data_IF_870192576265
#
_entry.id   IF_870192576265
#
_cell.length_a   1.000
_cell.length_b   1.000
_cell.length_c   1.000
_cell.angle_alpha   90.00
_cell.angle_beta   90.00
_cell.angle_gamma   90.00
#
_symmetry.space_group_name_H-M   'P 1'
#
loop_
_entity.id
_entity.type
_entity.pdbx_description
1 polymer ?
#
# COMPACT_ATOMS: atom_id res chain seq x y z
N UNK A 1 7.58 25.47 -23.23
CA UNK A 1 7.79 25.43 -21.89
C UNK A 1 5.80 24.57 -21.57
N UNK A 2 4.77 25.43 -22.90
CA UNK A 2 3.96 24.96 -22.49
C UNK A 2 3.32 23.06 -22.85
N UNK A 3 4.17 22.33 -24.03
CA UNK A 3 3.94 20.96 -24.07
C UNK A 3 4.33 20.24 -23.03
N UNK A 4 5.17 21.02 -22.07
CA UNK A 4 5.91 19.92 -21.32
C UNK A 4 4.99 19.84 -20.03
N UNK A 5 4.27 21.02 -19.57
CA UNK A 5 2.90 21.07 -18.73
C UNK A 5 2.22 20.44 -19.17
N UNK A 6 1.65 20.19 -20.40
CA UNK A 6 0.16 19.78 -20.55
C UNK A 6 0.62 17.98 -20.58
N UNK A 7 2.12 17.58 -20.94
CA UNK A 7 2.42 16.25 -20.90
C UNK A 7 2.55 15.69 -19.44
N UNK A 8 3.22 16.91 -18.31
CA UNK A 8 2.35 16.42 -16.81
C UNK A 8 1.34 16.28 -16.11
N UNK A 9 0.30 17.00 -16.59
CA UNK A 9 -0.85 17.26 -16.67
C UNK A 9 -2.08 16.00 -17.19
N UNK A 10 -1.50 15.76 -18.39
CA UNK A 10 -1.95 14.32 -18.90
C UNK A 10 -1.31 12.98 -18.21
N UNK A 11 -0.46 13.02 -17.88
CA UNK A 11 0.26 11.52 -16.91
C UNK A 11 -0.19 11.67 -15.69
N UNK A 12 -0.34 12.85 -14.75
CA UNK A 12 -1.21 12.93 -13.49
C UNK A 12 -2.67 12.43 -13.71
N UNK A 13 -3.52 12.94 -14.90
CA UNK A 13 -4.77 12.56 -14.60
C UNK A 13 -4.93 10.65 -15.17
N UNK A 14 -4.02 10.37 -16.33
CA UNK A 14 -4.27 9.06 -16.23
C UNK A 14 -4.08 8.28 -15.04
N UNK A 15 -2.57 8.39 -14.59
CA UNK A 15 -2.38 8.20 -13.32
C UNK A 15 -3.43 7.90 -12.53
N UNK A 16 -4.15 9.44 -11.71
CA UNK A 16 -5.53 9.31 -11.26
C UNK A 16 -6.11 8.12 -11.38
N UNK A 17 -7.08 8.07 -12.83
CA UNK A 17 -8.03 7.25 -13.18
C UNK A 17 -7.94 5.77 -12.93
N UNK A 18 -6.09 5.27 -13.37
CA UNK A 18 -6.59 4.28 -13.20
C UNK A 18 -6.14 3.71 -11.46
N UNK A 19 -5.21 4.76 -10.79
CA UNK A 19 -5.13 4.14 -9.18
C UNK A 19 -6.59 4.13 -8.63
N UNK A 20 -7.57 5.09 -9.44
CA UNK A 20 -8.65 5.08 -8.30
C UNK A 20 -9.75 3.71 -9.29
N UNK A 21 -9.30 2.71 -10.42
CA UNK A 21 -9.79 1.88 -10.84
C UNK A 21 -8.48 0.46 -9.54
N UNK A 22 -7.95 0.50 -9.90
CA UNK A 22 -7.02 -0.18 -8.41
C UNK A 22 -6.94 0.06 -7.27
N UNK A 23 -7.70 1.20 -6.42
CA UNK A 23 -8.06 1.16 -5.52
C UNK A 23 -9.79 0.54 -5.22
N UNK A 24 -10.40 0.85 -6.00
CA UNK A 24 -11.67 0.11 -6.04
C UNK A 24 -11.27 -1.20 -6.23
N UNK A 25 -10.86 -2.25 -7.03
CA UNK A 25 -10.40 -3.39 -7.11
C UNK A 25 -9.77 -3.67 -5.88
N UNK A 26 -8.75 -3.10 -5.13
CA UNK A 26 -8.16 -4.17 -4.18
C UNK A 26 -9.14 -3.70 -2.80
N UNK A 27 -10.09 -3.17 -2.83
CA UNK A 27 -10.58 -3.09 -1.23
C UNK A 27 -11.82 -4.10 -1.72
N UNK A 28 -12.41 -4.11 -2.90
CA UNK A 28 -13.34 -5.29 -2.97
C UNK A 28 -13.14 -6.62 -3.05
N UNK A 29 -12.12 -6.74 -3.89
CA UNK A 29 -11.52 -8.02 -4.12
C UNK A 29 -11.37 -9.36 -2.74
N UNK A 30 -10.61 -9.02 -1.43
CA UNK A 30 -10.60 -9.07 -0.14
C UNK A 30 -11.95 -9.73 0.55
N UNK A 31 -13.05 -8.62 0.12
CA UNK A 31 -14.52 -8.75 0.47
C UNK A 31 -14.96 -10.17 -0.56
N UNK A 32 -15.20 -9.69 -1.84
CA UNK A 32 -15.31 -11.12 -2.92
C UNK A 32 -14.75 -12.35 -2.11
N UNK A 33 -13.67 -12.15 -2.35
CA UNK A 33 -13.03 -13.89 -1.74
C UNK A 33 -13.66 -14.55 -0.55
N UNK A 34 -13.61 -13.45 0.50
CA UNK A 34 -14.18 -13.92 1.95
C UNK A 34 -15.43 -14.16 1.47
N UNK A 35 -16.42 -13.11 0.92
CA UNK A 35 -17.60 -13.82 0.86
C UNK A 35 -18.08 -14.85 -0.01
N UNK A 36 -17.04 -15.02 -0.57
CA UNK A 36 -17.59 -16.54 -1.46
C UNK A 36 -17.11 -17.55 -0.62
N UNK A 37 -15.64 -17.38 -0.41
CA UNK A 37 -15.20 -18.97 0.25
C UNK A 37 -15.40 -19.40 2.05
N UNK A 38 -16.16 -18.10 2.61
CA UNK A 38 -16.03 -17.62 4.24
C UNK A 38 -14.97 -18.30 4.72
N UNK A 39 -13.81 -18.41 4.44
CA UNK A 39 -12.11 -18.84 4.75
C UNK A 39 -11.26 -17.94 4.68
N UNK A 40 -10.76 -17.32 5.46
CA UNK A 40 -9.70 -16.53 6.14
C UNK A 40 -8.53 -17.05 5.50
N UNK A 41 -7.87 -18.09 5.78
CA UNK A 41 -6.51 -19.12 5.45
C UNK A 41 -6.60 -19.23 3.29
N UNK A 42 -7.65 -18.43 2.99
CA UNK A 42 -7.72 -19.15 1.80
C UNK A 42 -7.94 -17.67 1.34
N UNK A 43 -8.13 -16.88 1.39
CA UNK A 43 -8.09 -15.03 1.39
C UNK A 43 -6.39 -15.05 1.86
N UNK A 44 -6.15 -15.43 3.11
CA UNK A 44 -4.68 -15.19 2.92
C UNK A 44 -3.60 -15.48 1.99
N UNK A 45 -3.86 -17.03 1.73
CA UNK A 45 -3.33 -17.62 0.66
C UNK A 45 -3.52 -17.08 -0.95
N UNK A 46 -4.21 -16.60 -0.84
CA UNK A 46 -4.71 -15.69 -2.24
C UNK A 46 -3.84 -14.77 -2.35
N UNK A 47 -3.80 -13.62 -1.40
CA UNK A 47 -3.12 -12.73 -1.61
C UNK A 47 -1.82 -12.64 -1.12
N UNK A 48 -0.97 -13.32 -0.42
CA UNK A 48 0.15 -13.52 0.11
C UNK A 48 0.66 -14.66 -1.49
N UNK A 49 0.08 -15.44 -2.43
CA UNK A 49 0.89 -15.68 -3.56
C UNK A 49 0.51 -14.77 -4.97
N UNK A 50 -0.30 -13.56 -4.49
CA UNK A 50 -0.72 -12.78 -5.39
C UNK A 50 0.67 -11.98 -5.84
N UNK A 51 1.20 -11.86 -4.48
CA UNK A 51 2.34 -10.46 -3.94
C UNK A 51 3.66 -10.69 -4.26
N UNK A 52 3.47 -12.37 -4.27
CA UNK A 52 4.95 -12.81 -3.59
C UNK A 52 6.13 -12.74 -4.97
N UNK A 53 5.15 -12.91 -5.93
CA UNK A 53 6.53 -12.99 -7.41
C UNK A 53 6.54 -11.31 -7.85
N UNK A 54 5.83 -10.74 -7.24
CA UNK A 54 5.84 -8.99 -7.42
C UNK A 54 7.20 -8.79 -6.97
N UNK A 55 7.35 -8.82 -5.67
CA UNK A 55 8.52 -8.62 -4.46
C UNK A 55 9.92 -9.01 -5.54
N UNK A 56 9.79 -10.58 -5.51
CA UNK A 56 10.90 -11.22 -6.47
C UNK A 56 11.10 -10.17 -7.55
N UNK A 57 10.19 -9.80 -8.72
CA UNK A 57 10.28 -9.32 -10.20
C UNK A 57 10.74 -7.69 -9.81
N UNK A 58 10.25 -7.19 -8.66
CA UNK A 58 10.42 -6.04 -8.52
C UNK A 58 12.09 -5.14 -8.10
N UNK A 59 12.84 -6.59 -7.92
CA UNK A 59 14.44 -6.30 -8.22
C UNK A 59 14.89 -6.12 -9.69
N UNK A 60 14.01 -6.67 -10.73
CA UNK A 60 14.69 -6.54 -11.97
C UNK A 60 14.43 -5.93 -12.91
N UNK A 61 12.58 -4.96 -12.46
CA UNK A 61 11.95 -3.92 -13.00
C UNK A 61 13.01 -3.29 -13.46
N UNK A 62 13.44 -2.39 -12.04
CA UNK A 62 14.33 -1.19 -12.83
C UNK A 62 15.18 -1.36 -13.94
N UNK A 63 16.40 -2.20 -14.14
CA UNK A 63 17.14 -2.56 -14.95
C UNK A 63 16.66 -2.21 -16.47
N UNK A 64 15.24 -3.26 -16.52
CA UNK A 64 14.51 -3.37 -17.90
C UNK A 64 14.14 -2.31 -18.16
N UNK A 65 13.60 -1.38 -17.13
CA UNK A 65 12.59 -0.10 -17.48
C UNK A 65 13.33 0.91 -18.11
N UNK A 66 15.10 0.71 -17.74
CA UNK A 66 16.20 1.94 -18.01
C UNK A 66 16.67 1.51 -19.86
N UNK A 67 16.52 0.54 -20.19
CA UNK A 67 16.49 -0.10 -21.57
C UNK A 67 15.77 0.45 -22.63
N UNK A 68 14.16 0.52 -22.35
CA UNK A 68 13.32 0.99 -23.41
C UNK A 68 12.30 2.36 -22.90
N UNK A 69 11.27 2.86 -23.76
CA UNK A 69 10.59 4.07 -23.96
C UNK A 69 10.07 3.86 -22.88
N UNK A 70 9.63 4.77 -21.83
CA UNK A 70 9.41 4.58 -20.52
C UNK A 70 7.57 5.05 -20.93
N UNK A 71 7.44 5.75 -21.94
CA UNK A 71 6.15 6.34 -22.33
C UNK A 71 5.15 4.88 -22.96
N UNK A 72 6.11 4.27 -24.04
CA UNK A 72 5.50 2.73 -24.31
C UNK A 72 5.27 1.92 -23.00
N UNK A 73 5.92 1.74 -22.09
CA UNK A 73 5.80 0.43 -21.22
C UNK A 73 4.60 0.84 -20.28
N UNK A 74 4.72 2.67 -20.04
CA UNK A 74 3.39 2.72 -19.00
C UNK A 74 2.12 2.34 -19.92
N UNK A 75 2.21 2.62 -21.50
CA UNK A 75 0.82 2.84 -22.34
C UNK A 75 0.83 1.20 -22.89
N UNK A 76 1.90 0.26 -21.96
CA UNK A 76 1.77 -1.30 -22.47
C UNK A 76 0.76 -1.93 -21.46
N UNK A 77 1.33 -1.21 -20.11
CA UNK A 77 0.81 -1.64 -19.25
C UNK A 77 -0.87 -1.72 -19.04
N UNK A 78 -1.50 -0.16 -19.10
CA UNK A 78 -2.66 -0.15 -18.81
C UNK A 78 -3.36 -0.50 -19.87
N UNK A 79 -2.72 -0.65 -21.02
CA UNK A 79 -3.39 -1.64 -22.05
C UNK A 79 -3.82 -3.07 -21.80
N UNK A 80 -2.61 -3.47 -21.58
CA UNK A 80 -2.95 -4.82 -20.99
C UNK A 80 -3.58 -5.18 -19.70
N UNK A 81 -3.94 -4.38 -18.72
CA UNK A 81 -4.51 -4.65 -17.35
C UNK A 81 -6.22 -4.30 -17.83
N UNK A 82 -6.31 -3.24 -18.99
CA UNK A 82 -7.41 -3.01 -19.15
C UNK A 82 -8.21 -4.11 -19.28
N UNK A 83 -7.39 -4.80 -20.78
CA UNK A 83 -7.61 -6.31 -21.13
C UNK A 83 -7.63 -7.55 -20.44
N UNK A 84 -7.05 -7.28 -19.53
CA UNK A 84 -7.01 -8.76 -18.51
C UNK A 84 -8.27 -8.52 -17.55
N UNK A 85 -9.02 -7.25 -17.06
CA UNK A 85 -9.77 -6.76 -16.34
C UNK A 85 -11.27 -7.15 -17.62
N UNK A 86 -11.04 -6.88 -18.08
CA UNK A 86 -12.27 -7.28 -19.35
C UNK A 86 -12.24 -8.31 -19.99
N UNK A 87 -11.17 -9.36 -19.72
CA UNK A 87 -11.77 -10.59 -19.95
C UNK A 87 -11.80 -11.39 -19.14
N UNK A 88 -11.77 -10.47 -17.60
CA UNK A 88 -12.08 -11.32 -16.27
C UNK A 88 -14.05 -11.14 -16.42
N UNK A 89 -14.60 -9.66 -16.69
CA UNK A 89 -15.55 -9.28 -16.76
C UNK A 89 -16.70 -10.31 -17.89
N UNK A 90 -15.90 -10.68 -18.85
CA UNK A 90 -16.38 -11.70 -20.02
C UNK A 90 -16.63 -13.18 -19.23
N UNK A 91 -15.53 -13.84 -18.99
CA UNK A 91 -15.45 -14.80 -18.46
C UNK A 91 -15.99 -14.99 -17.04
N UNK A 92 -15.96 -14.49 -16.00
CA UNK A 92 -16.60 -14.63 -14.72
C UNK A 92 -17.81 -15.17 -14.59
N UNK A 93 -18.82 -14.43 -15.05
CA UNK A 93 -20.03 -15.17 -15.00
C UNK A 93 -20.09 -17.13 -15.15
N UNK A 94 -19.28 -17.09 -16.21
CA UNK A 94 -19.15 -18.41 -16.90
C UNK A 94 -18.18 -19.48 -16.21
N UNK A 95 -17.21 -18.63 -16.09
CA UNK A 95 -15.95 -19.04 -15.11
C UNK A 95 -15.72 -18.77 -13.66
N UNK A 96 -16.54 -18.83 -12.31
CA UNK A 96 -16.36 -18.49 -10.99
C UNK A 96 -15.62 -18.87 -10.40
N UNK A 97 -13.93 -18.94 -11.26
CA UNK A 97 -13.02 -19.88 -10.58
C UNK A 97 -12.11 -18.90 -10.03
N UNK A 98 -11.92 -19.44 -8.65
CA UNK A 98 -11.01 -18.42 -8.00
C UNK A 98 -9.37 -18.76 -8.45
N UNK A 99 -9.02 -19.43 -9.46
CA UNK A 99 -8.06 -20.20 -9.74
C UNK A 99 -7.74 -18.83 -11.37
N UNK A 100 -8.77 -19.11 -11.59
CA UNK A 100 -8.61 -17.95 -12.96
C UNK A 100 -8.56 -16.44 -12.41
N UNK A 101 -9.30 -15.91 -11.28
CA UNK A 101 -9.26 -14.75 -10.85
C UNK A 101 -7.52 -14.65 -10.19
N UNK A 102 -7.33 -15.60 -9.76
CA UNK A 102 -5.33 -15.81 -8.81
C UNK A 102 -5.11 -15.19 -10.60
N UNK A 103 -4.65 -16.71 -11.21
CA UNK A 103 -3.47 -15.70 -12.70
C UNK A 103 -3.50 -14.30 -13.23
N UNK A 104 -5.53 -14.05 -12.83
CA UNK A 104 -5.13 -13.05 -13.77
C UNK A 104 -4.62 -11.50 -12.29
N UNK A 105 -5.01 -11.88 -11.49
CA UNK A 105 -4.73 -11.04 -10.10
C UNK A 105 -3.11 -10.81 -10.32
N UNK A 106 -2.54 -12.17 -10.42
CA UNK A 106 -1.13 -12.49 -10.69
C UNK A 106 -0.82 -11.56 -11.73
N UNK A 107 -0.98 -11.86 -12.69
CA UNK A 107 -0.25 -11.32 -13.99
C UNK A 107 -0.34 -9.57 -14.04
N UNK A 108 -1.46 -9.20 -13.48
CA UNK A 108 -1.49 -7.51 -13.38
C UNK A 108 -0.48 -7.20 -12.25
N UNK A 109 -0.89 -7.64 -11.11
CA UNK A 109 0.52 -7.54 -10.19
C UNK A 109 1.99 -7.39 -10.52
N UNK A 110 1.94 -8.12 -11.67
CA UNK A 110 3.37 -7.69 -12.39
C UNK A 110 3.80 -6.84 -12.86
N UNK A 111 2.73 -6.60 -13.87
CA UNK A 111 2.41 -5.12 -14.91
C UNK A 111 2.49 -4.03 -14.27
N UNK A 112 1.86 -3.94 -12.83
CA UNK A 112 1.53 -2.83 -12.36
C UNK A 112 2.61 -2.19 -11.58
N UNK A 113 3.88 -3.46 -11.13
CA UNK A 113 5.37 -2.98 -10.84
C UNK A 113 5.93 -2.10 -11.92
N UNK A 114 5.67 -3.08 -13.42
CA UNK A 114 6.39 -2.19 -14.39
C UNK A 114 5.92 -0.69 -14.89
N UNK A 115 4.48 -0.25 -14.65
CA UNK A 115 4.09 0.69 -14.93
C UNK A 115 4.12 1.70 -13.46
N UNK A 116 4.57 1.30 -12.24
CA UNK A 116 5.03 1.87 -10.78
C UNK A 116 6.34 2.97 -11.29
N UNK A 117 6.95 1.96 -11.79
CA UNK A 117 8.62 2.42 -11.77
C UNK A 117 8.36 2.92 -12.71
N UNK A 118 8.09 2.83 -14.05
CA UNK A 118 7.81 3.57 -15.14
C UNK A 118 7.49 5.02 -15.21
N UNK A 119 5.95 5.08 -14.84
CA UNK A 119 5.63 6.02 -14.63
C UNK A 119 6.27 7.37 -13.44
N UNK A 120 7.10 6.88 -12.25
CA UNK A 120 8.17 7.59 -11.62
C UNK A 120 8.97 8.09 -12.17
N UNK A 121 9.64 7.31 -13.36
CA UNK A 121 10.94 7.81 -13.68
C UNK A 121 11.08 8.61 -15.23
N UNK A 122 9.70 8.41 -15.71
CA UNK A 122 8.80 9.46 -16.51
C UNK A 122 8.72 10.56 -16.48
N UNK A 123 7.88 10.43 -15.10
CA UNK A 123 7.53 11.50 -14.07
C UNK A 123 8.71 13.03 -14.16
N UNK A 124 10.05 12.05 -13.93
CA UNK A 124 10.96 12.94 -13.55
C UNK A 124 11.51 12.94 -14.73
N UNK A 125 11.47 12.30 -15.80
CA UNK A 125 12.36 13.22 -17.43
C UNK A 125 11.53 14.28 -17.50
N UNK A 126 9.84 14.05 -17.91
CA UNK A 126 9.39 15.48 -18.17
C UNK A 126 9.05 16.92 -17.30
N UNK A 127 9.74 16.62 -16.22
CA UNK A 127 9.49 17.55 -15.26
C UNK A 127 11.01 18.58 -15.17
N UNK A 128 10.84 19.66 -14.63
CA UNK A 128 12.09 20.64 -14.90
C UNK A 128 12.30 20.62 -13.84
N UNK A 129 13.31 20.78 -12.82
CA UNK A 129 14.04 20.74 -11.16
C UNK A 129 13.07 22.09 -10.91
N UNK A 130 12.92 23.16 -11.58
CA UNK A 130 11.81 24.21 -11.26
C UNK A 130 10.22 24.02 -10.50
N UNK A 131 9.82 23.19 -11.31
CA UNK A 131 8.68 22.78 -11.87
C UNK A 131 8.33 21.14 -10.92
N UNK A 132 9.45 20.31 -10.37
CA UNK A 132 9.51 18.91 -10.50
C UNK A 132 8.63 18.91 -8.53
N UNK A 133 8.72 19.82 -7.48
CA UNK A 133 8.44 19.81 -6.34
C UNK A 133 6.77 20.16 -6.35
N UNK A 134 6.30 21.36 -7.26
CA UNK A 134 4.89 21.81 -7.15
C UNK A 134 4.17 20.65 -7.80
N UNK A 135 4.75 19.71 -8.46
CA UNK A 135 3.88 18.55 -9.18
C UNK A 135 4.06 17.72 -8.60
N UNK A 136 4.95 16.75 -7.32
CA UNK A 136 4.86 16.09 -6.74
C UNK A 136 4.20 16.16 -5.62
N UNK A 137 3.92 17.63 -4.89
CA UNK A 137 2.67 18.20 -4.09
C UNK A 137 1.27 17.90 -4.89
N UNK A 138 1.62 18.08 -6.23
CA UNK A 138 -0.25 17.44 -6.28
C UNK A 138 -0.46 16.13 -7.05
N UNK A 139 0.66 15.63 -7.27
CA UNK A 139 0.56 14.18 -7.29
C UNK A 139 0.04 13.15 -6.17
N UNK A 140 0.90 13.84 -4.84
CA UNK A 140 0.54 13.25 -3.73
C UNK A 140 -1.17 13.79 -2.96
N UNK A 141 -0.98 15.07 -3.74
CA UNK A 141 -2.41 15.41 -3.00
C UNK A 141 -3.84 14.33 -3.97
N UNK A 142 -4.04 14.47 -5.32
CA UNK A 142 -4.73 13.33 -6.02
C UNK A 142 -4.34 11.96 -5.52
N UNK A 143 -3.22 11.47 -5.17
CA UNK A 143 -3.13 9.53 -4.79
C UNK A 143 -3.31 9.64 -3.08
N UNK A 144 -3.56 10.62 -2.47
CA UNK A 144 -4.15 11.14 -0.98
C UNK A 144 -5.30 10.79 -0.78
N UNK A 145 -6.46 11.88 -1.93
CA UNK A 145 -7.37 12.14 -2.22
C UNK A 145 -8.20 10.72 -2.69
N UNK A 146 -6.93 9.85 -3.67
CA UNK A 146 -7.87 8.72 -4.20
C UNK A 146 -7.92 7.58 -3.06
N UNK A 147 -6.90 7.63 -2.49
CA UNK A 147 -7.06 6.43 -1.23
C UNK A 147 -7.83 7.15 0.11
N UNK A 148 -8.16 7.76 -0.07
CA UNK A 148 -9.74 8.31 0.98
C UNK A 148 -10.90 7.86 0.60
N UNK A 149 -10.98 8.64 -0.59
CA UNK A 149 -12.12 8.50 -1.40
C UNK A 149 -12.67 6.83 -2.00
N UNK A 150 -11.32 6.58 -2.72
CA UNK A 150 -11.50 5.20 -3.27
C UNK A 150 -12.37 3.71 -2.06
N UNK A 151 -11.81 3.52 -1.57
CA UNK A 151 -12.78 2.53 -0.80
C UNK A 151 -14.19 2.73 -0.31
N UNK A 152 -14.94 3.84 0.00
CA UNK A 152 -15.41 4.28 -0.13
C UNK A 152 -16.64 3.99 -1.17
N UNK A 153 -16.13 4.51 -2.12
CA UNK A 153 -16.66 4.50 -3.35
C UNK A 153 -16.74 3.09 -3.97
N UNK A 154 -15.71 2.30 -4.00
CA UNK A 154 -15.59 0.65 -3.96
C UNK A 154 -16.26 -0.57 -3.26
N UNK A 155 -16.21 -0.10 -2.27
CA UNK A 155 -17.54 -0.52 -1.43
C UNK A 155 -19.00 -0.33 -1.82
N UNK A 156 -19.18 1.15 -1.60
CA UNK A 156 -21.05 1.34 -2.65
C UNK A 156 -21.03 0.57 -3.50
N UNK A 157 -20.00 0.66 -4.34
CA UNK A 157 -20.71 -0.01 -5.88
C UNK A 157 -20.49 -1.53 -5.79
N UNK A 158 -19.92 -2.04 -4.62
CA UNK A 158 -19.95 -3.70 -4.07
C UNK A 158 -20.93 -3.54 -3.87
N UNK A 159 -21.27 -2.85 -3.44
CA UNK A 159 -23.22 -2.94 -2.40
C UNK A 159 -24.27 -3.25 -3.21
N UNK A 160 -24.14 -2.47 -4.08
CA UNK A 160 -25.03 -2.22 -5.29
C UNK A 160 -25.22 -3.12 -6.34
N UNK A 161 -23.86 -3.34 -6.88
CA UNK A 161 -23.41 -4.08 -8.37
C UNK A 161 -22.63 -5.49 -8.17
N UNK A 162 -22.61 -6.45 -8.74
CA UNK A 162 -21.95 -8.04 -8.77
C UNK A 162 -20.46 -7.02 -8.66
N UNK A 163 -19.77 -8.09 -8.47
CA UNK A 163 -18.16 -8.30 -8.54
C UNK A 163 -17.67 -7.54 -9.85
N UNK A 164 -18.56 -8.70 -11.21
CA UNK A 164 -18.26 -8.84 -12.35
C UNK A 164 -19.09 -7.58 -13.07
N UNK A 165 -19.32 -6.52 -12.64
CA UNK A 165 -19.49 -5.23 -12.95
C UNK A 165 -18.58 -4.27 -12.38
N UNK A 166 -18.11 -4.79 -11.37
CA UNK A 166 -16.50 -3.88 -10.47
C UNK A 166 -15.42 -3.96 -11.57
N UNK A 167 -15.15 -5.05 -12.05
CA UNK A 167 -14.61 -5.93 -13.05
C UNK A 167 -14.44 -4.88 -14.79
N UNK A 168 -15.61 -4.59 -15.19
CA UNK A 168 -15.75 -3.85 -16.10
C UNK A 168 -15.34 -1.87 -15.58
N UNK A 169 -15.59 -1.54 -14.50
CA UNK A 169 -15.64 -0.33 -14.06
C UNK A 169 -13.75 -0.11 -14.29
N UNK A 170 -13.75 -1.01 -13.55
CA UNK A 170 -11.90 -1.01 -13.85
C UNK A 170 -11.13 -0.97 -15.06
N UNK A 171 -11.86 -2.52 -15.67
CA UNK A 171 -10.76 -2.19 -17.11
C UNK A 171 -11.35 -0.91 -18.16
N UNK A 172 -12.58 -0.05 -17.51
CA UNK A 172 -12.69 1.31 -18.42
C UNK A 172 -11.61 2.46 -17.94
N UNK A 173 -11.95 1.98 -16.34
CA UNK A 173 -10.64 3.21 -15.77
C UNK A 173 -8.76 2.89 -16.52
N UNK A 174 -8.35 1.59 -16.43
CA UNK A 174 -7.29 1.36 -16.76
C UNK A 174 -7.02 1.84 -18.54
N UNK A 175 -8.71 1.43 -19.30
CA UNK A 175 -8.42 2.16 -20.95
C UNK A 175 -8.57 3.19 -20.76
N UNK A 176 -9.09 4.07 -20.28
CA UNK A 176 -9.54 5.85 -19.95
C UNK A 176 -8.00 6.09 -19.93
N UNK A 177 -7.21 5.76 -19.17
CA UNK A 177 -5.79 5.86 -18.48
C UNK A 177 -4.93 5.93 -19.42
N UNK A 178 -4.98 5.27 -20.24
CA UNK A 178 -4.30 4.11 -21.76
C UNK A 178 -4.63 5.44 -22.74
N UNK A 179 -5.91 5.90 -23.26
CA UNK A 179 -6.28 6.96 -23.63
C UNK A 179 -5.99 8.09 -23.71
N UNK A 180 -5.77 8.96 -21.93
CA UNK A 180 -4.91 10.36 -22.19
C UNK A 180 -3.60 9.98 -21.85
N UNK A 181 -3.03 8.82 -21.58
CA UNK A 181 -1.56 8.43 -21.58
C UNK A 181 -0.91 7.87 -23.70
N UNK A 182 -1.41 8.10 -24.09
CA UNK A 182 -1.45 7.94 -25.72
C UNK A 182 -1.09 9.58 -26.17
N UNK A 183 -1.47 10.81 -25.49
CA UNK A 183 -1.86 12.06 -25.88
C UNK A 183 -0.36 12.61 -25.60
N UNK A 184 0.64 12.07 -24.53
CA UNK A 184 1.73 12.43 -23.58
C UNK A 184 2.63 12.40 -24.95
N UNK A 185 3.40 13.83 -25.57
CA UNK A 185 4.58 14.10 -26.12
C UNK A 185 5.81 13.73 -25.63
N UNK A 186 6.46 12.25 -25.81
CA UNK A 186 7.54 11.90 -24.56
C UNK A 186 8.46 11.51 -26.20
N UNK A 187 9.63 12.15 -26.42
CA UNK A 187 10.82 11.31 -26.81
C UNK A 187 12.47 10.61 -25.86
N UNK A 188 12.70 9.95 -25.74
CA UNK A 188 13.45 9.02 -25.05
C UNK A 188 14.73 9.42 -25.45
N UNK A 189 15.58 10.39 -24.14
CA UNK A 189 17.19 10.99 -24.78
C UNK A 189 18.03 10.07 -24.68
N UNK A 190 18.52 10.11 -25.96
CA UNK A 190 19.08 8.82 -25.91
C UNK A 190 20.45 9.20 -25.24
N UNK A 191 21.00 9.92 -24.40
CA UNK A 191 22.36 10.40 -24.16
C UNK A 191 22.43 9.95 -22.39
N UNK A 192 21.01 9.49 -21.78
CA UNK A 192 20.84 9.12 -20.33
C UNK A 192 21.00 7.63 -20.34
N UNK A 193 21.77 7.27 -21.28
CA UNK A 193 22.40 5.70 -20.91
C UNK A 193 23.23 5.83 -19.97
N UNK A 194 22.94 5.72 -18.44
CA UNK A 194 23.97 5.39 -17.34
C UNK A 194 24.61 3.98 -17.68
N UNK A 195 26.35 4.36 -17.53
CA UNK A 195 27.07 3.53 -17.12
C UNK A 195 26.25 2.16 -16.42
N UNK A 196 27.13 1.09 -16.57
CA UNK A 196 26.62 -0.77 -16.04
C UNK A 196 26.68 -0.30 -14.94
N UNK A 197 25.28 0.04 -14.03
CA UNK A 197 25.09 -0.05 -12.65
C UNK A 197 25.17 -1.39 -12.50
N UNK A 198 26.35 -2.17 -12.07
CA UNK A 198 26.29 -3.81 -11.38
C UNK A 198 25.35 -3.65 -10.28
N UNK A 199 23.46 -4.02 -10.45
CA UNK A 199 22.90 -4.09 -9.50
C UNK A 199 23.27 -4.69 -8.16
N UNK A 200 23.74 -6.16 -8.65
CA UNK A 200 24.39 -7.13 -7.02
C UNK A 200 25.61 -6.39 -6.62
N UNK A 201 26.37 -5.38 -7.28
CA UNK A 201 26.83 -4.68 -6.00
C UNK A 201 26.66 -3.32 -5.79
N UNK A 202 25.52 -3.08 -6.19
CA UNK A 202 24.84 -1.91 -5.18
C UNK A 202 24.02 -2.40 -4.32
N UNK A 203 23.48 -3.92 -4.16
CA UNK A 203 22.41 -4.34 -3.21
C UNK A 203 23.82 -4.54 -2.50
N UNK A 204 24.66 -5.31 -2.64
CA UNK A 204 25.78 -5.83 -1.48
C UNK A 204 26.11 -4.31 -0.83
N UNK A 205 26.54 -3.27 -0.84
CA UNK A 205 26.80 -1.95 -0.71
C UNK A 205 26.27 -1.46 0.10
N UNK A 206 24.63 -1.48 -0.14
CA UNK A 206 23.48 -1.33 1.04
C UNK A 206 23.15 -2.04 1.80
N UNK A 207 23.40 -3.19 1.66
CA UNK A 207 23.59 -4.05 3.04
C UNK A 207 24.44 -3.69 3.59
N UNK A 208 25.75 -3.57 3.51
CA UNK A 208 26.99 -3.44 4.43
C UNK A 208 26.46 -1.86 4.75
N UNK A 209 26.23 -1.05 3.77
CA UNK A 209 25.95 0.07 4.63
C UNK A 209 25.08 -0.06 6.11
N UNK A 210 23.91 -0.60 6.09
CA UNK A 210 22.85 -0.86 6.59
C UNK A 210 23.10 -1.45 7.97
N UNK A 211 24.24 -2.44 7.41
CA UNK A 211 24.99 -3.39 8.87
C UNK A 211 26.01 -2.26 9.29
N UNK A 212 26.74 -1.55 8.94
CA UNK A 212 27.47 -0.63 9.91
C UNK A 212 26.62 0.66 10.07
N UNK A 213 25.28 1.12 10.15
CA UNK A 213 24.73 1.74 10.79
C UNK A 213 23.83 1.28 11.65
N UNK A 214 24.54 0.78 13.14
CA UNK A 214 23.75 0.61 14.04
C UNK A 214 21.89 1.11 14.32
N UNK A 215 21.93 2.68 14.15
CA UNK A 215 20.51 3.29 14.14
C UNK A 215 19.94 2.64 12.71
N UNK A 216 20.19 2.59 11.97
CA UNK A 216 19.79 2.54 10.40
C UNK A 216 18.80 1.48 10.42
N UNK A 217 20.26 0.59 10.80
CA UNK A 217 19.60 -1.02 11.10
C UNK A 217 18.52 -1.44 12.12
N UNK A 218 18.12 -0.95 13.40
CA UNK A 218 17.60 -1.08 14.16
C UNK A 218 16.22 -0.76 13.74
N UNK A 219 16.21 0.66 13.05
CA UNK A 219 14.86 1.15 12.57
C UNK A 219 14.63 0.31 11.48
N UNK A 220 15.29 0.16 10.52
CA UNK A 220 15.20 -1.37 9.30
C UNK A 220 14.29 -2.21 9.71
N UNK A 221 14.92 -3.27 10.87
CA UNK A 221 14.34 -4.31 11.55
C UNK A 221 13.53 -4.17 12.05
N UNK A 222 12.85 -2.77 12.62
CA UNK A 222 11.58 -2.43 13.13
C UNK A 222 10.34 -2.47 11.92
N UNK A 223 10.86 -1.62 11.09
CA UNK A 223 9.86 -1.35 9.80
C UNK A 223 9.47 -2.69 8.93
N UNK A 224 10.53 -3.65 9.06
CA UNK A 224 10.43 -4.88 8.57
C UNK A 224 8.93 -5.87 9.36
N UNK A 225 9.26 -5.60 10.49
CA UNK A 225 8.53 -6.63 11.34
C UNK A 225 7.12 -5.87 11.62
N UNK A 226 7.30 -4.42 11.17
CA UNK A 226 5.76 -3.82 11.39
C UNK A 226 5.49 -4.18 10.36
N UNK A 227 5.41 -3.72 9.01
CA UNK A 227 4.56 -4.54 7.73
C UNK A 227 4.42 -5.76 7.77
N UNK A 228 5.52 -6.84 8.32
CA UNK A 228 4.90 -8.27 8.95
C UNK A 228 3.23 -8.53 9.36
N UNK A 229 3.23 -7.21 10.57
CA UNK A 229 2.39 -7.98 11.65
C UNK A 229 0.90 -6.79 11.64
N UNK A 230 0.79 -5.65 10.47
CA UNK A 230 -0.28 -4.18 10.40
C UNK A 230 -0.34 -5.01 9.09
N UNK A 231 0.63 -5.32 8.00
CA UNK A 231 0.20 -4.87 6.69
C UNK A 231 -1.28 -5.81 6.41
N UNK A 232 -1.55 -6.88 7.51
CA UNK A 232 -2.46 -7.82 7.52
C UNK A 232 -3.97 -7.25 7.51
N UNK A 233 -3.85 -6.46 8.06
CA UNK A 233 -5.02 -5.65 8.79
C UNK A 233 -6.06 -5.37 7.71
N UNK A 234 -6.05 -4.90 6.73
CA UNK A 234 -7.03 -4.49 5.76
C UNK A 234 -7.39 -5.82 4.88
N UNK A 235 -6.69 -6.36 4.61
CA UNK A 235 -7.00 -8.10 3.72
C UNK A 235 -7.64 -8.81 4.45
N UNK A 236 -6.96 -9.14 5.61
CA UNK A 236 -7.59 -9.86 6.89
C UNK A 236 -8.25 -9.39 7.81
N UNK A 237 -7.63 -9.36 8.87
CA UNK A 237 -8.13 -9.13 10.25
C UNK A 237 -9.29 -8.23 10.52
N UNK A 238 -9.45 -7.06 9.59
CA UNK A 238 -10.48 -6.04 9.74
C UNK A 238 -11.71 -6.54 8.84
N UNK A 239 -11.49 -7.44 7.64
CA UNK A 239 -12.71 -8.12 7.05
C UNK A 239 -13.60 -9.05 7.92
N UNK A 240 -12.25 -10.04 8.72
CA UNK A 240 -12.76 -10.69 9.57
C UNK A 240 -13.70 -10.70 10.97
N UNK A 241 -12.96 -9.32 11.22
CA UNK A 241 -13.88 -8.86 12.38
C UNK A 241 -15.30 -8.45 11.94
N UNK A 242 -15.39 -7.18 10.77
CA UNK A 242 -16.31 -6.56 10.83
C UNK A 242 -17.86 -7.60 9.98
N UNK A 243 -16.87 -7.89 8.57
CA UNK A 243 -17.72 -8.30 7.60
C UNK A 243 -18.00 -10.21 8.15
N UNK A 244 -17.18 -10.39 8.09
CA UNK A 244 -17.00 -12.25 8.69
C UNK A 244 -18.04 -12.71 10.26
N UNK A 245 -17.89 -11.61 11.03
CA UNK A 245 -18.21 -11.99 12.46
C UNK A 245 -18.90 -11.17 12.86
N UNK A 246 -19.32 -9.54 12.82
CA UNK A 246 -19.73 -9.02 13.18
C UNK A 246 -21.22 -8.81 12.18
N UNK A 247 -21.00 -9.30 10.40
CA UNK A 247 -21.65 -9.07 9.46
C UNK A 247 -22.72 -7.49 8.77
N UNK A 248 -21.22 -6.62 9.53
CA UNK A 248 -21.19 -5.24 9.27
C UNK A 248 -21.08 -5.38 7.55
N UNK A 249 -22.07 -4.54 6.93
CA UNK A 249 -22.24 -4.35 5.36
C UNK A 249 -21.07 -4.03 4.96
N UNK A 250 -20.50 -4.16 3.67
CA UNK A 250 -19.57 -3.66 2.98
C UNK A 250 -19.34 -2.41 2.60
N UNK A 251 -20.47 -1.59 2.68
CA UNK A 251 -20.23 -0.23 2.51
C UNK A 251 -19.69 0.37 3.65
N UNK A 252 -20.94 -0.19 5.21
CA UNK A 252 -20.01 0.67 6.25
C UNK A 252 -18.40 0.08 6.36
N UNK A 253 -18.04 -0.81 5.82
CA UNK A 253 -16.74 -1.60 6.12
C UNK A 253 -15.80 -0.43 5.53
N UNK A 254 -16.38 -0.06 3.91
CA UNK A 254 -15.52 1.41 3.41
C UNK A 254 -15.40 2.46 3.71
N UNK A 255 -16.55 2.88 4.98
CA UNK A 255 -16.47 4.19 5.12
C UNK A 255 -15.49 3.96 6.79
N UNK A 256 -15.31 2.96 7.53
CA UNK A 256 -13.78 3.17 7.88
C UNK A 256 -13.13 3.26 8.07
N UNK A 257 -12.23 2.84 6.68
CA UNK A 257 -10.99 3.12 5.89
C UNK A 257 -10.99 4.27 5.54
N UNK A 258 -12.10 5.37 4.76
CA UNK A 258 -12.29 6.67 4.79
C UNK A 258 -12.21 7.60 6.18
N UNK A 259 -12.82 7.19 7.88
CA UNK A 259 -12.32 7.74 8.91
C UNK A 259 -10.94 7.78 9.23
N UNK A 260 -10.16 6.46 9.39
CA UNK A 260 -8.76 6.06 9.10
C UNK A 260 -7.77 7.74 8.07
N UNK A 261 -7.94 7.55 7.10
CA UNK A 261 -7.67 8.36 5.87
C UNK A 261 -7.79 10.24 6.44
N UNK A 262 -9.28 10.50 6.89
CA UNK A 262 -9.10 11.67 7.33
C UNK A 262 -8.54 12.05 8.94
N UNK A 263 -8.09 10.41 10.04
CA UNK A 263 -7.27 11.02 10.73
C UNK A 263 -6.27 11.24 10.52
N UNK A 264 -5.58 10.53 9.70
CA UNK A 264 -4.23 10.70 8.76
C UNK A 264 -3.74 12.05 8.26
N UNK A 265 -5.14 12.72 7.74
CA UNK A 265 -4.69 14.19 7.21
C UNK A 265 -4.92 15.08 8.24
N UNK A 266 -5.65 14.89 9.64
CA UNK A 266 -5.45 15.69 10.54
C UNK A 266 -4.47 16.01 11.39
N UNK A 267 -3.77 14.78 11.29
CA UNK A 267 -1.98 14.51 11.77
C UNK A 267 -1.09 14.95 10.79
N UNK A 268 -1.31 14.93 9.66
CA UNK A 268 -0.65 16.04 8.66
C UNK A 268 -0.59 17.36 8.47
N UNK A 269 -1.60 17.73 8.84
CA UNK A 269 -1.78 19.44 8.95
C UNK A 269 -1.13 19.89 10.32
N UNK A 270 -1.09 18.91 11.26
CA UNK A 270 -0.82 18.91 13.02
C UNK A 270 1.03 19.01 12.49
N UNK A 271 1.30 18.26 11.90
CA UNK A 271 2.95 17.56 11.67
C UNK A 271 3.59 19.24 11.41
N UNK A 272 2.38 19.59 10.08
CA UNK A 272 2.89 20.95 9.45
C UNK A 272 3.11 21.98 10.03
N UNK A 273 1.90 22.53 11.20
CA UNK A 273 2.05 23.55 11.81
C UNK A 273 2.99 23.45 13.09
N UNK A 274 2.86 22.38 13.43
CA UNK A 274 3.81 21.92 14.57
C UNK A 274 5.35 21.66 14.31
N UNK A 275 5.96 22.28 13.56
CA UNK A 275 7.47 21.87 13.11
C UNK A 275 8.54 21.84 14.87
N UNK A 276 8.24 22.52 15.58
CA UNK A 276 8.56 22.71 17.07
C UNK A 276 8.88 21.39 17.46
N UNK A 277 7.67 20.45 17.57
CA UNK A 277 7.29 19.15 18.40
C UNK A 277 8.24 17.83 17.65
N UNK A 278 9.06 17.42 18.51
CA UNK A 278 10.17 16.80 18.61
C UNK A 278 9.58 14.82 18.46
N UNK A 279 8.87 14.79 17.48
CA UNK A 279 8.03 13.68 17.13
C UNK A 279 8.65 12.46 17.35
N UNK A 280 10.43 12.38 16.49
CA UNK A 280 10.82 11.40 16.87
C UNK A 280 11.22 10.80 18.51
N UNK A 281 11.26 11.94 19.53
CA UNK A 281 11.90 11.26 20.85
C UNK A 281 10.36 10.73 21.01
N UNK A 282 9.46 10.91 20.68
CA UNK A 282 7.93 10.38 21.22
C UNK A 282 7.79 9.15 20.60
N UNK A 283 8.16 8.63 19.18
CA UNK A 283 7.89 7.49 18.43
C UNK A 283 7.97 5.95 19.10
N UNK A 284 8.78 5.96 20.29
CA UNK A 284 8.23 4.74 20.94
C UNK A 284 6.78 4.71 21.51
N UNK A 285 6.36 6.09 22.63
CA UNK A 285 5.44 6.07 23.27
C UNK A 285 3.98 5.92 22.45
N UNK A 286 4.07 6.17 20.62
CA UNK A 286 3.39 6.70 19.53
C UNK A 286 3.15 5.43 18.86
N UNK A 287 3.82 4.38 18.80
CA UNK A 287 4.19 2.75 19.05
C UNK A 287 3.26 2.44 19.85
N UNK A 288 3.56 2.15 20.62
CA UNK A 288 2.94 1.67 21.52
C UNK A 288 1.31 2.15 22.15
N UNK A 289 1.31 3.22 22.28
CA UNK A 289 -0.50 3.82 21.86
C UNK A 289 -1.46 3.09 20.61
N UNK A 290 -0.41 3.03 19.42
CA UNK A 290 -1.19 2.68 18.69
C UNK A 290 -1.52 0.98 18.60
N UNK A 291 -1.06 0.48 19.00
CA UNK A 291 -0.85 -1.30 19.41
C UNK A 291 -1.81 -1.45 20.54
N UNK A 292 -2.05 -0.35 21.41
CA UNK A 292 -2.57 -0.43 22.47
C UNK A 292 -4.04 -0.28 22.13
N UNK A 293 -4.12 0.69 21.11
CA UNK A 293 -5.32 1.18 20.60
C UNK A 293 -5.99 -0.05 19.90
N UNK A 294 -5.10 -0.61 18.45
CA UNK A 294 -5.68 -2.13 18.38
C UNK A 294 -5.39 -3.33 18.84
N UNK A 295 -4.77 -3.24 20.22
CA UNK A 295 -5.29 -4.34 21.11
C UNK A 295 -6.13 -4.57 22.05
N UNK A 296 -6.83 -3.21 22.06
CA UNK A 296 -8.30 -2.58 22.66
C UNK A 296 -9.48 -2.99 21.87
N UNK A 297 -8.98 -3.15 20.71
CA UNK A 297 -10.52 -2.96 19.42
C UNK A 297 -10.81 -4.52 19.78
N UNK A 298 -9.46 -5.65 19.51
CA UNK A 298 -9.13 -6.73 19.64
C UNK A 298 -10.29 -7.46 21.07
N UNK A 299 -9.86 -6.98 21.47
CA UNK A 299 -10.49 -7.19 23.28
C UNK A 299 -11.83 -6.65 22.69
N UNK A 300 -12.50 -5.66 22.98
CA UNK A 300 -13.47 -5.50 22.88
C UNK A 300 -14.27 -6.18 21.62
N UNK A 301 -14.03 -6.37 20.74
CA UNK A 301 -14.36 -7.47 19.28
C UNK A 301 -14.75 -8.68 20.04
N UNK A 302 -14.15 -9.46 21.07
CA UNK A 302 -14.79 -10.58 22.10
C UNK A 302 -16.00 -10.24 22.81
N UNK A 303 -15.52 -8.86 23.69
CA UNK A 303 -16.14 -8.95 24.62
C UNK A 303 -17.42 -7.63 24.15
N UNK A 304 -17.75 -7.26 23.36
CA UNK A 304 -19.13 -6.61 22.42
C UNK A 304 -20.03 -7.74 21.70
N UNK A 305 -19.42 -8.80 21.13
CA UNK A 305 -19.82 -9.72 20.27
C UNK A 305 -21.64 -10.21 20.90
N UNK A 306 -21.27 -10.19 21.96
CA UNK A 306 -22.77 -10.71 22.60
C UNK A 306 -24.07 -9.26 22.65
N UNK A 307 -23.82 -8.46 22.15
CA UNK A 307 -24.61 -7.04 22.16
C UNK A 307 -24.61 -6.77 20.61
N UNK A 308 -25.51 -5.51 20.67
CA UNK A 308 -25.30 -5.33 19.27
C UNK A 308 -24.51 -4.91 18.84
N UNK A 309 -24.66 -5.28 17.41
CA UNK A 309 -22.97 -5.57 16.31
C UNK A 309 -22.58 -4.02 15.90
N UNK A 310 -23.49 -3.16 15.67
CA UNK A 310 -23.48 -1.80 15.58
C UNK A 310 -22.78 -0.97 16.81
N UNK A 311 -22.75 -1.14 18.26
CA UNK A 311 -22.11 -0.49 19.25
C UNK A 311 -20.37 -0.74 18.79
N UNK A 312 -20.22 -2.32 18.55
CA UNK A 312 -18.67 -2.44 18.27
C UNK A 312 -17.87 -1.36 17.48
N UNK A 313 -19.29 -1.20 15.81
CA UNK A 313 -18.80 -0.97 14.78
C UNK A 313 -18.14 1.10 15.15
N UNK A 314 -19.32 1.57 16.29
CA UNK A 314 -19.41 2.93 16.41
C UNK A 314 -17.96 3.15 17.09
N UNK A 315 -17.60 2.26 17.63
CA UNK A 315 -16.11 2.22 18.46
C UNK A 315 -15.21 1.60 17.24
N UNK A 316 -15.14 1.07 16.52
CA UNK A 316 -14.39 0.64 15.55
C UNK A 316 -14.00 1.57 14.73
N UNK A 317 -14.73 2.74 14.74
CA UNK A 317 -14.77 4.28 13.82
C UNK A 317 -13.93 4.63 14.62
N UNK A 318 -14.67 5.43 15.60
CA UNK A 318 -13.65 5.90 16.52
C UNK A 318 -12.57 5.85 16.33
N UNK A 319 -11.81 4.56 17.09
CA UNK A 319 -10.53 4.20 17.01
C UNK A 319 -9.97 4.33 16.07
N UNK A 320 -10.43 3.64 14.80
CA UNK A 320 -10.00 4.12 13.35
C UNK A 320 -9.23 5.52 13.04
N UNK A 321 -10.05 6.83 13.83
CA UNK A 321 -9.43 8.39 13.25
C UNK A 321 -8.37 8.30 14.33
N UNK A 322 -8.33 7.98 15.53
CA UNK A 322 -7.14 7.89 16.05
C UNK A 322 -6.02 6.96 15.90
N UNK A 323 -6.00 6.01 15.37
CA UNK A 323 -5.13 4.79 15.20
C UNK A 323 -4.86 6.05 13.53
N UNK A 324 -5.54 6.33 12.21
CA UNK A 324 -5.18 7.00 11.09
C UNK A 324 -4.02 8.05 11.62
N UNK A 325 -4.60 9.19 12.88
CA UNK A 325 -3.50 10.09 13.19
C UNK A 325 -2.46 9.25 13.98
N UNK A 326 -2.41 8.72 14.97
CA UNK A 326 -1.12 8.15 15.31
C UNK A 326 -0.31 7.11 14.30
N UNK A 327 -0.61 6.67 13.63
CA UNK A 327 0.23 6.42 12.19
C UNK A 327 1.15 7.16 11.25
N UNK A 328 -0.06 7.94 11.04
CA UNK A 328 0.68 9.59 10.01
C UNK A 328 1.82 10.00 11.02
N UNK A 329 1.54 10.40 12.80
CA UNK A 329 2.58 10.97 13.14
C UNK A 329 4.07 10.13 13.28
N UNK A 330 3.44 8.15 13.61
CA UNK A 330 4.63 7.81 12.95
C UNK A 330 5.41 7.61 12.01
N UNK A 331 5.21 7.77 10.73
CA UNK A 331 5.07 7.51 9.84
C UNK A 331 6.13 8.34 9.27
N UNK A 332 5.37 9.45 9.24
CA UNK A 332 6.46 11.19 8.09
C UNK A 332 7.56 11.33 9.05
N UNK A 333 7.72 11.45 11.17
CA UNK A 333 8.81 11.50 11.19
C UNK A 333 10.22 10.63 10.74
N UNK A 334 9.83 9.01 10.94
CA UNK A 334 10.07 8.09 10.73
C UNK A 334 10.98 7.95 9.41
N UNK A 335 10.70 8.22 8.55
CA UNK A 335 10.93 8.13 7.16
C UNK A 335 11.75 9.83 7.21
N UNK A 336 11.16 10.98 7.88
CA UNK A 336 12.42 11.60 7.78
C UNK A 336 13.24 11.69 8.47
N UNK A 337 13.41 10.84 9.45
CA UNK A 337 14.68 10.61 10.28
C UNK A 337 15.49 9.62 9.33
N UNK A 338 15.02 8.58 8.70
CA UNK A 338 15.94 8.27 7.38
C UNK A 338 16.33 9.08 6.40
N UNK A 339 15.59 10.26 5.84
CA UNK A 339 16.28 11.02 4.77
C UNK A 339 17.50 12.16 5.36
N UNK A 340 17.32 12.26 6.85
CA UNK A 340 18.63 13.04 7.40
C UNK A 340 19.68 12.24 8.14
N UNK A 341 19.10 10.80 8.29
CA UNK A 341 20.60 10.04 8.94
C UNK A 341 21.29 9.04 8.11
N UNK A 342 20.66 8.81 6.90
CA UNK A 342 21.25 8.06 5.65
C UNK A 342 21.66 9.44 4.99
N UNK A 343 23.19 9.06 4.69
CA UNK A 343 23.65 9.36 3.35
C UNK A 343 23.29 9.50 2.13
N UNK A 344 23.11 10.85 1.48
CA UNK A 344 23.01 11.34 0.30
C UNK A 344 23.04 9.83 -1.00
N UNK A 345 24.51 9.81 -0.97
CA UNK A 345 24.50 8.83 -1.57
C UNK A 345 24.33 7.08 -1.55
N UNK A 346 23.36 7.04 -0.25
CA UNK A 346 23.21 5.81 0.14
C UNK A 346 21.60 5.31 -0.05
N UNK A 347 21.16 6.59 0.36
CA UNK A 347 19.31 7.19 0.30
C UNK A 347 18.94 5.84 -0.72
N UNK A 348 19.45 6.27 -2.54
CA UNK A 348 18.76 5.55 -3.30
C UNK A 348 19.10 3.89 -2.40
N UNK A 349 19.96 3.05 -2.45
CA UNK A 349 20.23 1.91 -2.53
C UNK A 349 19.18 2.01 -1.08
N UNK A 350 19.12 2.28 -0.03
CA UNK A 350 18.47 2.17 1.74
C UNK A 350 17.52 2.04 1.24
N UNK A 351 16.76 3.15 0.66
CA UNK A 351 14.95 3.02 0.41
C UNK A 351 14.56 1.76 -0.77
N UNK A 352 15.55 1.28 -1.88
CA UNK A 352 14.94 0.49 -2.65
C UNK A 352 15.63 -1.06 -1.77
N UNK A 353 16.42 -1.03 -0.41
CA UNK A 353 16.59 -2.28 0.23
C UNK A 353 15.59 -2.55 1.07
N UNK A 354 14.63 -1.27 1.67
CA UNK A 354 13.87 -1.00 2.78
C UNK A 354 12.85 -1.38 2.43
N UNK A 355 12.44 -0.88 0.76
CA UNK A 355 11.29 -1.31 0.08
C UNK A 355 11.29 -2.82 -0.35
N UNK A 356 12.56 -3.47 -1.01
CA UNK A 356 12.39 -4.62 -0.95
C UNK A 356 12.22 -5.84 0.17
N UNK A 357 13.10 -5.33 1.54
CA UNK A 357 12.21 -6.33 2.71
C UNK A 357 11.08 -6.19 3.46
N UNK A 358 10.69 -4.90 3.44
CA UNK A 358 9.34 -4.53 4.03
C UNK A 358 8.58 -5.26 3.06
N UNK A 359 8.57 -4.67 1.78
CA UNK A 359 7.92 -5.52 0.73
C UNK A 359 7.30 -6.85 0.56
N UNK A 360 9.03 -7.42 1.01
CA UNK A 360 8.61 -8.99 0.82
C UNK A 360 7.93 -9.48 1.93
N UNK A 361 8.03 -9.41 3.16
CA UNK A 361 7.53 -9.88 4.57
C UNK A 361 6.23 -9.21 4.33
N UNK A 362 5.50 -8.40 3.73
CA UNK A 362 3.73 -8.40 3.84
C UNK A 362 3.12 -9.61 3.08
N UNK A 363 3.48 -10.22 2.14
CA UNK A 363 2.89 -11.65 1.95
C UNK A 363 2.99 -12.56 2.77
N UNK A 364 3.92 -12.31 3.51
CA UNK A 364 4.25 -13.69 4.47
C UNK A 364 3.03 -13.53 5.75
N UNK A 365 3.34 -11.92 6.06
CA UNK A 365 2.24 -11.50 7.16
C UNK A 365 0.65 -11.93 6.64
N UNK A 366 0.13 -11.20 5.92
CA UNK A 366 -0.64 -11.64 4.82
C UNK A 366 -1.25 -13.62 4.97
N UNK A 367 -0.63 -14.01 4.65
CA UNK A 367 -0.72 -15.51 5.02
C UNK A 367 -0.30 -16.49 6.13
N UNK A 368 0.56 -15.64 7.28
CA UNK A 368 0.29 -16.26 8.30
C UNK A 368 -0.91 -15.47 9.27
N UNK A 369 -1.54 -14.39 8.97
CA UNK A 369 -3.00 -13.80 9.19
C UNK A 369 -4.12 -14.92 9.10
N UNK A 370 -4.00 -14.74 8.10
CA UNK A 370 -4.92 -15.90 7.35
C UNK A 370 -5.04 -17.07 7.47
N UNK A 371 -3.84 -17.87 8.22
CA UNK A 371 -4.07 -18.82 8.68
C UNK A 371 -4.34 -18.59 9.88
N UNK A 372 -3.65 -17.82 10.89
CA UNK A 372 -4.03 -17.96 12.21
C UNK A 372 -5.09 -17.80 12.63
N UNK A 373 -6.06 -16.68 12.26
CA UNK A 373 -7.21 -16.04 12.14
C UNK A 373 -7.94 -17.22 12.16
N UNK A 374 -8.23 -18.06 10.83
CA UNK A 374 -8.59 -19.49 10.49
C UNK A 374 -8.99 -20.16 11.42
N UNK A 375 -7.65 -20.36 12.68
CA UNK A 375 -7.97 -21.40 13.88
C UNK A 375 -8.40 -21.14 15.10
N UNK A 376 -8.18 -19.51 15.19
CA UNK A 376 -8.38 -18.60 16.70
C UNK A 376 -8.90 -17.53 16.32
N UNK A 377 -9.62 -17.27 14.77
CA UNK A 377 -10.32 -16.07 14.58
C UNK A 377 -9.49 -14.88 14.67
N UNK A 378 -9.95 -13.71 14.03
CA UNK A 378 -9.42 -12.77 13.01
C UNK A 378 -9.06 -11.80 14.72
N UNK A 379 -9.85 -10.90 15.47
CA UNK A 379 -10.06 -10.78 16.68
C UNK A 379 -8.30 -11.36 17.51
N UNK A 380 -8.59 -12.06 17.99
CA UNK A 380 -7.43 -12.97 18.86
C UNK A 380 -6.37 -12.76 17.49
N UNK A 381 -6.66 -12.82 16.49
CA UNK A 381 -4.77 -12.87 15.95
C UNK A 381 -4.42 -11.28 15.69
N UNK A 382 -5.46 -10.23 15.73
CA UNK A 382 -5.22 -8.86 15.92
C UNK A 382 -4.34 -8.78 17.46
N UNK A 383 -5.05 -9.30 18.48
CA UNK A 383 -4.54 -8.91 19.88
C UNK A 383 -2.73 -9.41 19.96
N UNK A 384 -2.47 -10.70 19.02
CA UNK A 384 -1.96 -11.45 19.29
C UNK A 384 -0.32 -10.22 18.25
N UNK A 385 -0.76 -9.85 17.15
CA UNK A 385 0.17 -9.28 16.43
C UNK A 385 0.64 -7.83 17.03
N UNK A 386 -0.30 -6.99 17.53
CA UNK A 386 -0.23 -6.08 18.47
C UNK A 386 0.44 -5.84 19.98
N UNK A 387 0.34 -7.20 20.88
CA UNK A 387 1.07 -7.78 21.96
C UNK A 387 2.99 -8.02 21.28
N UNK A 388 2.81 -8.51 19.78
CA UNK A 388 4.08 -8.76 19.35
C UNK A 388 4.83 -7.60 18.84
N UNK A 389 4.11 -6.74 18.19
CA UNK A 389 4.85 -5.13 17.92
C UNK A 389 5.01 -4.34 19.07
N UNK A 390 4.44 -4.96 20.63
CA UNK A 390 4.43 -4.19 21.79
C UNK A 390 6.40 -4.53 21.88
N UNK A 391 5.91 -5.85 21.95
CA UNK A 391 7.67 -6.69 22.66
C UNK A 391 8.43 -5.95 22.15
N UNK A 392 8.39 -6.08 20.08
CA UNK A 392 9.45 -5.33 19.43
C UNK A 392 9.95 -4.13 19.63
N UNK A 393 9.25 -3.34 19.83
CA UNK A 393 9.51 -1.90 19.97
C UNK A 393 10.28 -1.53 21.45
N UNK A 394 9.92 -2.45 22.80
CA UNK A 394 10.23 -2.55 23.52
C UNK A 394 12.31 -2.77 23.47
N UNK A 395 12.54 -3.99 22.71
CA UNK A 395 13.62 -4.28 22.58
C UNK A 395 14.41 -3.59 21.97
N UNK A 396 13.84 -2.90 20.28
CA UNK A 396 14.14 -1.69 19.22
C UNK A 396 14.85 -0.76 19.99
N UNK A 397 13.91 -0.11 21.26
CA UNK A 397 14.51 1.48 21.45
C UNK A 397 14.92 1.04 23.19
N UNK A 398 15.16 -0.45 23.67
CA UNK A 398 16.12 -0.48 24.67
C UNK A 398 17.47 -0.47 24.45
N UNK A 399 17.85 -1.02 23.16
CA UNK A 399 19.17 -0.81 22.71
C UNK A 399 19.74 0.44 22.20
N UNK A 400 19.06 1.51 21.99
CA UNK A 400 18.68 3.09 21.60
C UNK A 400 19.12 3.97 22.44
N UNK A 401 18.91 3.56 23.61
CA UNK A 401 18.57 4.57 24.88
C UNK A 401 19.54 5.31 24.83
N UNK A 402 21.11 5.89 24.33
CA UNK A 402 22.23 5.95 24.23
C UNK A 402 22.17 6.83 23.15
N UNK A 403 21.48 7.01 21.93
CA UNK A 403 22.03 7.66 20.76
C UNK A 403 20.60 8.13 19.83
N UNK A 404 19.37 8.27 20.66
CA UNK A 404 18.34 9.07 20.45
C UNK A 404 17.96 9.90 21.15
#
# INVERSE_FOLDING_TARGET
MQSKESNIKLLLLGRAVSLFGNTVYLIVLPLYILNITQNLKITGFFFAMVNLPTVVISIFVGTIIEKFNKKNIILICDFLTSILYFILFLYFKNFSSLTFLFLISLIVNIISKFFEIASKVLFSEINTTETLEKYNGLQSFIENTIMIIGPVIGTYLFSIFDFNFILLIVSLAYFLSFLQELLIKYEKDSNLVKEDSNFIKDFKEGIIYIKNNKIVFNFFILVMFLNFFIANNDEIINPGILIQKYKISEKLFGFSATVYGVGSVFAGIFIYYNEKFKFLQKLKLLFILNSLLMCLLGFLSIALFKYNHYIYFVIFIFFQFFIGIITTLVNVPLISSFQKNVEIKYQSRFFSLLSFFSGGLIPLGVLYAGYLSSYIGADITYIINNVAIIFIVFIVFRKNKKEL
#
